data_IF_505056937980
#
_entry.id   IF_505056937980
#
_cell.length_a   1.000
_cell.length_b   1.000
_cell.length_c   1.000
_cell.angle_alpha   90.00
_cell.angle_beta   90.00
_cell.angle_gamma   90.00
#
_symmetry.space_group_name_H-M   'P 1'
#
loop_
_entity.id
_entity.type
_entity.pdbx_description
1 polymer ?
#
# COMPACT_ATOMS: atom_id res chain seq x y z
N UNK A 1 8.65 5.17 -11.20
CA UNK A 1 8.90 6.28 -10.35
C UNK A 1 9.91 5.42 -9.41
N UNK A 2 8.72 4.56 -8.68
CA UNK A 2 9.35 3.53 -6.79
C UNK A 2 10.87 2.60 -7.40
N UNK A 3 11.19 1.62 -8.75
CA UNK A 3 12.36 1.65 -8.95
C UNK A 3 13.43 2.12 -8.98
N UNK A 4 13.28 3.26 -9.44
CA UNK A 4 14.27 4.74 -9.14
C UNK A 4 14.89 4.95 -7.74
N UNK A 5 13.75 5.12 -6.97
CA UNK A 5 14.26 5.28 -5.72
C UNK A 5 14.78 4.14 -4.58
N UNK A 6 14.07 2.78 -5.03
CA UNK A 6 14.58 1.81 -4.89
C UNK A 6 16.35 1.28 -5.00
N UNK A 7 16.45 1.63 -6.30
CA UNK A 7 17.97 1.51 -6.84
C UNK A 7 19.23 2.75 -5.86
N UNK A 8 18.39 3.52 -5.66
CA UNK A 8 19.04 4.23 -4.72
C UNK A 8 19.47 3.86 -3.30
N UNK A 9 18.96 2.63 -3.10
CA UNK A 9 18.32 2.00 -1.65
C UNK A 9 17.96 2.53 -0.32
N UNK A 10 16.96 3.31 -1.08
CA UNK A 10 15.31 3.81 -0.35
C UNK A 10 14.30 2.87 -0.68
N UNK A 11 13.95 2.12 0.75
CA UNK A 11 12.97 0.82 0.40
C UNK A 11 11.82 1.58 0.11
N UNK A 12 10.80 1.29 -0.37
CA UNK A 12 9.40 1.86 -0.42
C UNK A 12 8.04 1.22 -0.60
N UNK A 13 6.89 1.32 -0.39
CA UNK A 13 6.06 0.76 -0.51
C UNK A 13 4.75 1.71 -1.01
N UNK A 14 3.72 0.66 -1.75
CA UNK A 14 2.85 1.10 -2.36
C UNK A 14 1.59 0.88 -1.68
N UNK A 15 0.34 2.00 -0.91
CA UNK A 15 -1.01 1.98 -0.89
C UNK A 15 -1.71 2.16 -2.20
N UNK A 16 -2.62 0.92 -2.34
CA UNK A 16 -3.42 0.79 -3.93
C UNK A 16 -4.74 0.78 -3.64
N UNK A 17 -5.77 1.45 -4.24
CA UNK A 17 -6.70 0.99 -4.56
C UNK A 17 -7.26 0.78 -5.93
N UNK A 18 -6.35 1.09 -7.23
CA UNK A 18 -6.34 0.52 -8.94
C UNK A 18 -5.43 -0.93 -8.65
N UNK A 19 -5.98 -2.08 -8.40
CA UNK A 19 -4.83 -3.25 -8.03
C UNK A 19 -4.70 -3.46 -9.22
N UNK A 20 -5.49 -3.17 -10.60
CA UNK A 20 -4.61 -4.19 -11.68
C UNK A 20 -4.42 -3.22 -12.47
N UNK A 21 -4.48 -1.60 -12.33
CA UNK A 21 -3.50 -0.52 -12.60
C UNK A 21 -2.23 -0.79 -11.91
N UNK A 22 -1.88 -1.20 -10.75
CA UNK A 22 -0.85 -1.26 -9.95
C UNK A 22 -0.23 -2.32 -10.83
N UNK A 23 -1.06 -3.59 -10.29
CA UNK A 23 0.19 -4.81 -10.98
C UNK A 23 0.40 -4.82 -12.20
N UNK A 24 0.03 -3.84 -13.06
CA UNK A 24 0.74 -3.64 -14.59
C UNK A 24 1.64 -3.27 -14.15
N UNK A 25 2.02 -2.31 -13.39
CA UNK A 25 3.36 -1.60 -12.78
C UNK A 25 4.26 -2.19 -11.98
N UNK A 26 3.90 -3.16 -11.66
CA UNK A 26 4.75 -4.28 -10.44
C UNK A 26 6.08 -3.90 -9.58
N UNK A 27 5.00 -3.03 -8.47
CA UNK A 27 5.51 -2.35 -7.73
C UNK A 27 6.59 -3.22 -6.32
N UNK A 28 7.50 -3.29 -5.90
CA UNK A 28 8.35 -3.65 -5.18
C UNK A 28 7.58 -4.63 -4.08
N UNK A 29 6.85 -3.33 -3.56
CA UNK A 29 6.04 -4.30 -2.21
C UNK A 29 4.83 -2.86 -2.55
N UNK A 30 3.24 -3.58 -1.94
CA UNK A 30 2.26 -3.01 -2.32
C UNK A 30 1.00 -3.91 -1.35
N UNK A 31 0.35 -2.67 -0.36
CA UNK A 31 -0.94 -3.49 -0.27
C UNK A 31 -2.34 -2.62 -0.65
N UNK A 32 -3.34 -3.26 -0.90
CA UNK A 32 -4.82 -2.87 -0.74
C UNK A 32 -5.42 -2.75 0.10
N UNK A 33 -6.40 -1.99 0.83
CA UNK A 33 -7.06 -1.83 1.60
C UNK A 33 -8.30 -1.78 0.76
N UNK A 34 -8.70 -3.70 1.47
CA UNK A 34 -9.69 -4.09 0.57
C UNK A 34 -10.83 -3.05 1.54
N UNK A 35 -12.48 -2.52 0.64
CA UNK A 35 -13.09 -1.51 0.74
C UNK A 35 -12.93 -0.60 0.68
N UNK A 36 -12.29 0.09 0.50
CA UNK A 36 -11.70 1.56 0.58
C UNK A 36 -11.74 2.07 -1.12
N UNK A 37 -12.76 3.53 -0.97
CA UNK A 37 -13.25 4.11 -1.49
C UNK A 37 -11.78 4.86 -2.40
N UNK A 38 -12.13 5.34 -3.77
CA UNK A 38 -11.15 6.12 -4.69
C UNK A 38 -11.17 7.62 -3.79
N UNK A 39 -10.02 8.43 -3.59
CA UNK A 39 -9.64 9.07 -3.38
C UNK A 39 -9.61 8.54 -1.37
N UNK A 40 -10.09 8.07 -0.95
CA UNK A 40 -9.68 7.61 0.73
C UNK A 40 -8.92 6.46 0.62
N UNK A 41 -7.23 6.53 0.09
CA UNK A 41 -6.77 5.70 0.03
C UNK A 41 -5.86 5.00 1.72
N UNK A 42 -6.27 6.27 2.34
CA UNK A 42 -5.82 5.84 4.15
C UNK A 42 -6.88 6.02 4.99
N UNK A 43 -8.17 5.52 4.30
CA UNK A 43 -9.80 5.82 4.83
C UNK A 43 -10.62 6.99 5.46
N UNK A 44 -11.22 7.57 6.01
CA UNK A 44 -12.32 8.40 5.88
C UNK A 44 -11.90 9.45 6.22
N UNK A 45 -11.80 10.54 6.23
CA UNK A 45 -11.86 12.16 6.59
C UNK A 45 -11.58 12.06 7.76
N UNK A 46 -10.34 12.26 8.68
CA UNK A 46 -10.52 12.58 10.10
C UNK A 46 -10.18 11.12 10.80
N UNK A 47 -10.04 10.05 10.66
CA UNK A 47 -10.50 8.85 10.95
C UNK A 47 -8.78 8.61 11.53
N UNK A 48 -8.23 9.20 12.24
CA UNK A 48 -6.84 8.98 12.70
C UNK A 48 -6.41 8.25 12.89
N UNK A 49 -7.41 6.99 13.39
CA UNK A 49 -7.11 5.43 13.93
C UNK A 49 -7.07 4.49 12.82
N UNK A 50 -7.63 4.27 11.99
CA UNK A 50 -8.03 4.09 10.86
C UNK A 50 -6.48 4.34 9.77
N UNK A 51 -6.36 5.47 9.52
CA UNK A 51 -5.31 5.97 8.82
C UNK A 51 -3.79 5.36 8.94
N UNK A 52 -3.75 5.72 10.73
CA UNK A 52 -2.37 5.19 11.08
C UNK A 52 -2.64 3.74 11.35
N UNK A 53 -3.67 2.90 11.17
CA UNK A 53 -3.50 1.37 11.18
C UNK A 53 -2.75 1.06 9.40
N UNK A 54 -3.74 1.97 8.43
CA UNK A 54 -3.08 1.47 7.40
C UNK A 54 -1.92 1.81 6.93
N UNK A 55 -1.09 2.54 7.21
CA UNK A 55 0.33 3.45 6.96
C UNK A 55 0.73 2.29 7.79
N UNK A 56 1.26 2.11 9.39
CA UNK A 56 1.80 0.88 9.85
C UNK A 56 1.54 -0.16 9.13
N UNK A 57 0.47 -1.03 8.80
CA UNK A 57 0.17 -1.97 7.53
C UNK A 57 1.11 -1.75 6.36
N UNK A 58 1.49 -0.46 5.60
CA UNK A 58 2.08 -0.30 4.30
C UNK A 58 3.62 -0.11 4.63
N UNK A 59 4.12 0.19 6.19
CA UNK A 59 5.49 -0.01 6.63
C UNK A 59 5.91 -1.68 6.75
N UNK A 60 4.79 -1.79 7.45
CA UNK A 60 5.41 -3.35 7.77
C UNK A 60 5.76 -3.82 6.66
N UNK A 61 5.65 -3.78 4.91
CA UNK A 61 5.84 -4.63 4.15
C UNK A 61 6.88 -4.31 3.92
N UNK A 62 7.95 -3.29 4.15
CA UNK A 62 9.37 -2.86 4.46
C UNK A 62 9.95 -3.79 4.47
N UNK A 63 9.75 -4.93 5.82
CA UNK A 63 10.73 -5.62 6.25
C UNK A 63 10.26 -7.12 5.83
N UNK A 64 9.43 -7.08 4.65
CA UNK A 64 9.16 -8.20 4.12
C UNK A 64 9.41 -8.36 2.92
N UNK A 65 9.91 -9.66 2.93
CA UNK A 65 10.56 -9.86 1.25
C UNK A 65 9.27 -10.14 -0.06
N UNK A 66 9.18 -9.29 -0.82
CA UNK A 66 8.20 -10.22 -1.93
C UNK A 66 8.80 -9.85 -3.20
N UNK A 67 7.80 -10.44 -4.50
CA UNK A 67 8.11 -10.44 -5.71
C UNK A 67 7.64 -8.93 -6.00
N UNK A 68 7.93 -8.70 -7.22
CA UNK A 68 7.39 -7.28 -7.48
C UNK A 68 6.04 -7.41 -8.35
N UNK A 69 4.79 -7.11 -8.29
CA UNK A 69 3.93 -6.85 -8.24
C UNK A 69 2.40 -8.26 -7.67
N UNK A 70 3.49 -8.66 -6.72
CA UNK A 70 2.34 -9.07 -5.75
C UNK A 70 2.06 -8.08 -4.49
N UNK A 71 0.35 -8.11 -4.16
CA UNK A 71 -0.49 -6.86 -3.80
C UNK A 71 -0.87 -7.48 -2.56
N UNK A 72 -0.90 -7.63 -1.50
CA UNK A 72 -1.19 -8.26 -0.02
C UNK A 72 -2.53 -7.14 0.40
N UNK A 73 -3.11 -7.97 0.36
CA UNK A 73 -4.95 -7.07 1.02
C UNK A 73 -4.78 -7.09 2.33
N UNK A 74 -5.06 -5.92 2.24
CA UNK A 74 -5.44 -5.66 3.88
C UNK A 74 -6.89 -4.90 4.89
N UNK A 75 -7.36 -5.77 5.66
CA UNK A 75 -8.31 -5.07 6.09
C UNK A 75 -8.20 -4.91 7.43
N UNK A 76 -9.02 -3.52 7.21
CA UNK A 76 -9.09 -2.67 8.98
C UNK A 76 -10.29 -2.36 8.74
N UNK A 77 -10.14 -2.48 10.16
CA UNK A 77 -11.87 -1.70 11.03
C UNK A 77 -12.57 -0.76 10.46
N UNK A 78 -14.11 -0.92 10.24
CA UNK A 78 -15.28 0.48 10.08
C UNK A 78 -14.47 1.02 8.51
N UNK A 79 -14.20 0.16 7.84
CA UNK A 79 -14.15 0.62 6.28
C UNK A 79 -14.61 -0.52 5.41
#
# INVERSE_FOLDING_TARGET
MQRGIESQGIPTTLITLDVEQSSLMRPPRAIHPVGFEFGHSLGKPHDKTTQMKVLMAALAELSERQEPGNIHDAHFPSY
#
